data_IF_033157669107
#
_entry.id   IF_033157669107
#
_cell.length_a   1.000
_cell.length_b   1.000
_cell.length_c   1.000
_cell.angle_alpha   90.00
_cell.angle_beta   90.00
_cell.angle_gamma   90.00
#
_symmetry.space_group_name_H-M   'P 1'
#
loop_
_entity.id
_entity.type
_entity.pdbx_description
1 polymer ?
#
# COMPACT_ATOMS: atom_id res chain seq x y z
N UNK A 1 46.23 36.15 -20.38
CA UNK A 1 44.80 37.02 -19.37
C UNK A 1 43.52 36.63 -20.05
N UNK A 2 43.19 35.80 -20.42
CA UNK A 2 41.97 35.32 -19.54
C UNK A 2 40.99 36.28 -20.01
N UNK A 3 40.17 35.59 -20.80
CA UNK A 3 38.70 35.67 -21.25
C UNK A 3 37.99 34.66 -22.35
N UNK A 4 38.54 33.21 -22.20
CA UNK A 4 37.77 32.36 -22.64
C UNK A 4 36.69 32.07 -21.67
N UNK A 5 35.62 33.24 -21.96
CA UNK A 5 34.20 33.06 -21.53
C UNK A 5 33.87 32.14 -22.18
N UNK A 6 33.13 30.65 -21.65
CA UNK A 6 32.61 29.47 -21.61
C UNK A 6 31.12 30.23 -22.14
N UNK A 7 30.52 30.63 -22.96
CA UNK A 7 29.48 31.16 -22.62
C UNK A 7 28.71 31.49 -23.82
N UNK A 8 28.67 31.17 -25.16
CA UNK A 8 27.95 31.49 -26.32
C UNK A 8 27.66 30.09 -26.76
N UNK A 9 29.22 28.96 -26.78
CA UNK A 9 28.37 27.55 -28.02
C UNK A 9 28.14 26.55 -27.25
N UNK A 10 28.01 26.59 -25.69
CA UNK A 10 27.46 25.72 -24.18
C UNK A 10 26.03 26.07 -24.32
N UNK A 11 25.05 26.99 -24.30
CA UNK A 11 23.96 26.93 -23.94
C UNK A 11 22.80 26.17 -24.73
N UNK A 12 22.91 26.27 -25.84
CA UNK A 12 21.92 24.96 -26.11
C UNK A 12 22.26 23.65 -25.99
N UNK A 13 23.40 23.18 -25.81
CA UNK A 13 24.01 21.58 -25.31
C UNK A 13 23.20 21.91 -23.98
N UNK A 14 23.29 22.64 -23.03
CA UNK A 14 22.94 22.77 -21.60
C UNK A 14 21.38 22.73 -21.64
N UNK A 15 20.93 23.22 -22.55
CA UNK A 15 19.52 23.67 -22.27
C UNK A 15 18.96 21.94 -22.63
N UNK A 16 19.69 21.33 -23.49
CA UNK A 16 19.48 20.39 -24.49
C UNK A 16 19.90 19.50 -23.03
N UNK A 17 20.33 18.97 -22.67
CA UNK A 17 21.25 18.41 -21.70
C UNK A 17 20.53 18.24 -20.38
N UNK A 18 19.78 19.30 -19.78
CA UNK A 18 18.87 19.15 -18.58
C UNK A 18 17.86 19.52 -18.47
N UNK A 19 17.08 19.77 -20.29
CA UNK A 19 15.86 19.18 -20.46
C UNK A 19 15.75 17.77 -20.51
N UNK A 20 17.18 16.96 -21.37
CA UNK A 20 17.02 15.31 -21.34
C UNK A 20 17.21 14.87 -20.13
N UNK A 21 17.78 15.89 -19.42
CA UNK A 21 17.77 15.11 -17.68
C UNK A 21 16.52 15.33 -16.92
N UNK A 22 16.10 16.22 -17.27
CA UNK A 22 14.49 16.33 -16.58
C UNK A 22 13.54 15.27 -17.61
N UNK A 23 13.86 14.91 -18.45
CA UNK A 23 12.96 13.98 -18.89
C UNK A 23 13.29 12.47 -18.36
N UNK A 24 14.47 11.80 -18.40
CA UNK A 24 15.47 11.10 -18.05
C UNK A 24 14.85 10.84 -16.52
N UNK A 25 15.05 11.59 -15.71
CA UNK A 25 14.65 11.90 -14.11
C UNK A 25 13.13 11.99 -13.79
N UNK A 26 12.61 12.19 -14.76
CA UNK A 26 10.59 12.34 -14.13
C UNK A 26 10.33 10.85 -15.07
N UNK A 27 10.59 9.87 -15.84
CA UNK A 27 9.78 8.97 -16.64
C UNK A 27 9.98 7.04 -15.62
N UNK A 28 11.20 7.24 -14.99
CA UNK A 28 11.74 5.69 -15.02
C UNK A 28 11.52 5.65 -13.51
N UNK A 29 11.56 6.65 -12.27
CA UNK A 29 11.48 6.84 -11.22
C UNK A 29 10.46 6.63 -10.33
N UNK A 30 9.83 7.64 -11.08
CA UNK A 30 8.50 8.49 -10.64
C UNK A 30 7.27 7.42 -11.01
N UNK A 31 6.93 6.84 -12.52
CA UNK A 31 6.12 5.81 -12.74
C UNK A 31 5.94 4.43 -11.52
N UNK A 32 7.56 3.91 -11.75
CA UNK A 32 8.07 2.48 -11.08
C UNK A 32 7.33 2.41 -9.68
N UNK A 33 7.92 3.92 -8.93
CA UNK A 33 7.68 4.01 -7.14
C UNK A 33 6.34 4.10 -7.37
N UNK A 34 5.57 4.88 -8.26
CA UNK A 34 4.22 5.43 -7.87
C UNK A 34 3.75 3.67 -8.09
N UNK A 35 3.75 3.32 -8.97
CA UNK A 35 3.04 1.82 -9.52
C UNK A 35 2.90 0.93 -8.25
N UNK A 36 4.41 0.83 -7.94
CA UNK A 36 4.70 0.01 -6.40
C UNK A 36 4.19 0.04 -5.26
N UNK A 37 4.30 2.07 -4.91
CA UNK A 37 3.50 2.42 -3.64
C UNK A 37 2.21 2.41 -3.78
N UNK A 38 1.28 2.43 -4.89
CA UNK A 38 0.06 1.78 -5.01
C UNK A 38 -0.34 0.70 -4.51
N UNK A 39 0.30 -0.29 -5.42
CA UNK A 39 -0.09 -1.74 -4.94
C UNK A 39 0.36 -2.38 -3.21
N UNK A 40 1.37 -1.80 -2.48
CA UNK A 40 2.06 -1.69 -1.16
C UNK A 40 0.64 -1.51 -0.27
N UNK A 41 0.23 -0.11 -0.96
CA UNK A 41 -0.89 0.79 -0.25
C UNK A 41 -1.99 0.15 -0.22
N UNK A 42 -2.41 -0.66 -1.36
CA UNK A 42 -3.48 -1.90 -1.41
C UNK A 42 -3.30 -2.81 -0.88
N UNK A 43 -2.24 -3.71 -0.78
CA UNK A 43 -1.90 -4.53 -0.32
C UNK A 43 -2.19 -4.49 1.35
N UNK A 44 -1.67 -3.53 2.03
CA UNK A 44 -1.41 -3.33 3.29
C UNK A 44 -3.05 -2.95 3.64
N UNK A 45 -3.33 -1.97 3.04
CA UNK A 45 -4.97 -1.89 3.49
C UNK A 45 -5.59 -2.95 3.90
N UNK A 46 -5.70 -4.17 2.55
CA UNK A 46 -5.99 -5.36 2.68
C UNK A 46 -5.77 -6.12 3.78
N UNK A 47 -4.31 -6.25 4.15
CA UNK A 47 -3.85 -7.26 4.93
C UNK A 47 -4.50 -6.56 6.39
N UNK A 48 -4.22 -5.17 6.99
CA UNK A 48 -4.73 -4.53 7.75
C UNK A 48 -6.41 -4.97 8.27
N UNK A 49 -7.33 -4.94 7.39
CA UNK A 49 -8.53 -5.17 7.51
C UNK A 49 -8.88 -6.49 7.96
N UNK A 50 -7.87 -7.37 7.46
CA UNK A 50 -8.04 -9.34 7.63
C UNK A 50 -7.47 -9.07 9.36
N UNK A 51 -6.50 -8.54 9.67
CA UNK A 51 -5.90 -8.57 10.92
C UNK A 51 -6.75 -7.96 11.99
N UNK A 52 -7.30 -6.72 11.74
CA UNK A 52 -8.15 -5.75 12.36
C UNK A 52 -9.88 -7.02 12.85
N UNK A 53 -10.45 -7.55 11.88
CA UNK A 53 -11.64 -7.77 11.47
C UNK A 53 -11.03 -9.79 13.07
N UNK A 54 -10.15 -10.37 12.50
CA UNK A 54 -9.27 -11.29 13.41
C UNK A 54 -9.63 -10.82 14.77
N UNK A 55 -8.79 -9.97 15.16
CA UNK A 55 -8.65 -9.57 16.36
C UNK A 55 -10.16 -8.99 17.06
N UNK A 56 -10.68 -8.36 16.38
CA UNK A 56 -11.81 -7.85 16.49
C UNK A 56 -12.90 -9.22 17.41
N UNK A 57 -13.07 -10.20 16.03
CA UNK A 57 -13.57 -11.85 16.45
C UNK A 57 -13.12 -12.46 17.78
N UNK A 58 -11.65 -12.06 17.54
CA UNK A 58 -10.99 -12.77 19.18
C UNK A 58 -11.07 -11.94 20.22
N UNK A 59 -11.37 -11.00 20.37
CA UNK A 59 -11.64 -10.06 21.61
C UNK A 59 -13.14 -10.44 21.91
N UNK A 60 -14.26 -10.59 20.90
CA UNK A 60 -15.64 -11.01 21.30
C UNK A 60 -15.91 -12.40 21.75
N UNK A 61 -14.90 -13.02 20.71
CA UNK A 61 -14.58 -14.71 21.52
C UNK A 61 -14.62 -14.69 23.09
N UNK A 62 -13.21 -14.19 23.37
CA UNK A 62 -12.77 -14.04 24.73
C UNK A 62 -13.96 -13.51 25.57
N UNK A 63 -14.45 -12.51 25.46
CA UNK A 63 -15.38 -11.64 26.16
C UNK A 63 -16.85 -12.86 26.19
N UNK A 64 -17.21 -13.59 25.23
CA UNK A 64 -18.05 -14.76 25.51
C UNK A 64 -17.90 -15.76 26.12
N UNK A 65 -16.59 -16.48 25.93
CA UNK A 65 -15.85 -17.44 26.37
C UNK A 65 -16.23 -17.23 28.12
N UNK A 66 -15.74 -16.44 28.90
CA UNK A 66 -15.81 -15.72 30.26
C UNK A 66 -17.10 -15.55 30.67
N UNK A 67 -18.29 -15.41 29.81
CA UNK A 67 -19.43 -15.45 30.54
C UNK A 67 -19.71 -16.89 30.26
N UNK A 68 -19.37 -17.77 29.53
CA UNK A 68 -20.25 -18.93 29.10
C UNK A 68 -19.11 -19.96 29.99
N UNK A 69 -18.37 -20.09 30.08
CA UNK A 69 -17.24 -20.59 31.44
C UNK A 69 -16.98 -21.97 30.07
N UNK A 70 -17.19 -22.10 29.15
CA UNK A 70 -16.81 -23.14 28.25
C UNK A 70 -15.83 -23.05 27.44
N UNK A 71 -14.17 -23.09 28.33
CA UNK A 71 -13.23 -23.26 27.49
C UNK A 71 -13.16 -24.09 25.89
N UNK A 72 -13.29 -23.39 24.98
CA UNK A 72 -12.62 -22.49 24.03
C UNK A 72 -13.80 -22.77 22.91
N UNK A 73 -14.66 -22.46 22.97
CA UNK A 73 -15.86 -22.65 22.09
C UNK A 73 -15.98 -21.51 21.15
N UNK A 74 -15.81 -20.93 22.02
CA UNK A 74 -16.94 -19.71 21.30
C UNK A 74 -15.47 -18.62 20.80
N UNK A 75 -14.52 -19.16 21.48
CA UNK A 75 -12.65 -18.29 20.64
C UNK A 75 -12.68 -18.90 19.15
N UNK A 76 -12.72 -20.07 19.06
CA UNK A 76 -12.74 -21.10 17.68
C UNK A 76 -14.05 -20.66 16.63
N UNK A 77 -15.42 -20.07 17.28
CA UNK A 77 -16.04 -19.46 16.62
C UNK A 77 -15.86 -17.93 16.25
N UNK A 78 -15.68 -17.34 17.01
CA UNK A 78 -14.95 -15.62 16.81
C UNK A 78 -13.81 -15.51 15.87
N UNK A 79 -12.38 -16.79 15.66
CA UNK A 79 -11.65 -16.54 14.68
C UNK A 79 -11.95 -16.68 13.52
N UNK A 80 -13.19 -18.06 13.84
CA UNK A 80 -13.51 -18.13 12.14
C UNK A 80 -14.76 -17.17 11.57
N UNK A 81 -15.56 -16.27 12.26
CA UNK A 81 -16.12 -15.33 12.02
C UNK A 81 -15.60 -13.91 12.41
N UNK A 82 -14.01 -13.88 12.45
CA UNK A 82 -13.19 -12.99 12.08
C UNK A 82 -12.47 -12.91 10.86
N UNK A 83 -12.21 -13.98 10.38
CA UNK A 83 -11.73 -14.46 9.03
C UNK A 83 -12.68 -14.05 8.26
N UNK A 84 -14.11 -15.22 7.87
CA UNK A 84 -15.27 -14.99 7.22
C UNK A 84 -15.34 -13.11 6.84
N UNK A 85 -15.86 -12.33 8.61
CA UNK A 85 -15.62 -11.08 8.09
C UNK A 85 -15.30 -10.12 7.26
N UNK A 86 -13.24 -10.27 7.42
CA UNK A 86 -12.17 -10.13 6.96
C UNK A 86 -11.98 -10.23 5.53
N UNK A 87 -12.86 -11.48 5.07
CA UNK A 87 -12.88 -12.20 3.44
C UNK A 87 -13.32 -11.56 2.76
N UNK A 88 -14.87 -11.47 3.67
CA UNK A 88 -16.14 -10.34 2.96
C UNK A 88 -15.44 -8.82 2.48
N UNK A 89 -15.08 -8.14 3.28
CA UNK A 89 -14.41 -7.01 3.43
C UNK A 89 -13.29 -6.79 2.46
N UNK A 90 -12.50 -7.19 2.46
CA UNK A 90 -11.59 -7.75 0.94
C UNK A 90 -11.97 -7.83 -0.68
N UNK A 91 -12.94 -9.31 -0.32
CA UNK A 91 -13.70 -9.46 -1.47
C UNK A 91 -14.77 -8.73 -1.79
N UNK A 92 -15.31 -7.63 -0.97
CA UNK A 92 -16.05 -6.59 -1.75
C UNK A 92 -15.39 -5.09 -2.30
N UNK A 93 -13.74 -4.66 -1.68
CA UNK A 93 -13.29 -4.12 -2.03
C UNK A 93 -12.67 -4.31 -3.41
N UNK A 94 -12.34 -5.69 -3.62
CA UNK A 94 -11.61 -5.92 -4.99
C UNK A 94 -12.87 -5.98 -5.76
N UNK A 95 -13.98 -6.07 -5.52
CA UNK A 95 -15.06 -6.37 -6.40
C UNK A 95 -15.48 -4.73 -7.03
N UNK A 96 -15.77 -4.17 -6.03
CA UNK A 96 -15.61 -2.83 -6.23
C UNK A 96 -14.19 -2.03 -6.99
N UNK A 97 -13.30 -2.21 -6.86
CA UNK A 97 -12.01 -1.61 -7.46
C UNK A 97 -11.63 -2.36 -8.80
N UNK A 98 -11.68 -3.38 -9.10
CA UNK A 98 -11.92 -3.63 -10.82
C UNK A 98 -10.50 -3.38 -11.28
N UNK A 99 -9.52 -3.49 -10.77
CA UNK A 99 -8.47 -3.42 -11.52
C UNK A 99 -7.46 -4.71 -12.63
#
# INVERSE_FOLDING_TARGET
>A
MQSLTPSLLDAPCRLFVVSLQAYMKEGLVSHSLTAFVKGVAVATRLGLALVATVIVGAVLGYGIDLWLGSAPWAMIVGVFFGGIGGMLNVYRRVMRTGV
#
